data_IF_680615575119
#
_entry.id   IF_680615575119
#
_cell.length_a   1.000
_cell.length_b   1.000
_cell.length_c   1.000
_cell.angle_alpha   90.00
_cell.angle_beta   90.00
_cell.angle_gamma   90.00
#
_symmetry.space_group_name_H-M   'P 1'
#
loop_
_entity.id
_entity.type
_entity.pdbx_description
1 polymer ?
#
# COMPACT_ATOMS: atom_id res chain seq x y z
N UNK A 1 1.91 20.23 -15.80
CA UNK A 1 3.70 19.92 -14.90
C UNK A 1 3.48 18.43 -14.97
N UNK A 2 4.34 17.59 -14.77
CA UNK A 2 5.62 16.17 -15.08
C UNK A 2 5.45 16.27 -13.44
N UNK A 3 4.91 15.70 -12.60
CA UNK A 3 4.27 15.15 -11.11
C UNK A 3 5.40 14.29 -11.20
N UNK A 4 6.48 14.82 -9.62
CA UNK A 4 7.59 13.92 -9.19
C UNK A 4 7.06 13.30 -8.34
N UNK A 5 7.47 12.16 -8.09
CA UNK A 5 7.21 11.08 -7.05
C UNK A 5 8.99 10.79 -6.14
N UNK A 6 8.59 10.88 -5.04
CA UNK A 6 9.86 10.76 -3.89
C UNK A 6 9.75 8.70 -3.83
N UNK A 7 10.24 8.14 -4.56
CA UNK A 7 10.20 6.64 -3.97
C UNK A 7 11.84 6.30 -3.04
N UNK A 8 11.25 6.04 -1.79
CA UNK A 8 11.77 6.02 -0.79
C UNK A 8 12.97 4.49 -1.31
N UNK A 9 13.75 4.50 -0.75
CA UNK A 9 14.71 3.34 -0.65
C UNK A 9 15.84 3.41 0.50
N UNK A 10 16.66 2.51 0.93
CA UNK A 10 17.14 2.07 2.20
C UNK A 10 17.49 0.72 2.31
N UNK A 11 17.94 0.68 3.47
CA UNK A 11 18.60 -0.61 3.67
C UNK A 11 18.04 -1.65 3.35
N UNK A 12 17.46 -2.84 3.05
CA UNK A 12 16.63 -4.23 2.63
C UNK A 12 15.40 -3.46 2.01
N UNK A 13 14.85 -2.33 1.59
CA UNK A 13 13.92 -2.10 0.41
C UNK A 13 14.68 -2.81 -0.51
N UNK A 14 13.48 -3.77 -1.50
CA UNK A 14 13.83 -4.07 -3.21
C UNK A 14 12.72 -3.99 -4.12
N UNK A 15 12.03 -3.69 -3.70
CA UNK A 15 10.57 -3.27 -4.78
C UNK A 15 10.81 -1.90 -5.75
N UNK A 16 12.03 -0.98 -4.75
CA UNK A 16 11.81 0.42 -5.84
C UNK A 16 12.09 0.34 -6.81
N UNK A 17 12.85 -0.19 -7.60
CA UNK A 17 13.05 -0.57 -9.63
C UNK A 17 12.04 -0.44 -9.86
N UNK A 18 10.91 -1.24 -9.91
CA UNK A 18 9.43 -1.63 -10.04
C UNK A 18 8.34 -0.64 -9.86
N UNK A 19 8.36 -0.14 -8.52
CA UNK A 19 8.09 0.98 -8.52
C UNK A 19 8.02 2.47 -9.06
N UNK A 20 9.22 2.47 -9.15
CA UNK A 20 9.91 3.86 -10.28
C UNK A 20 8.88 3.72 -11.23
N UNK A 21 9.06 2.74 -12.07
CA UNK A 21 8.87 2.55 -13.54
C UNK A 21 7.81 2.08 -13.74
N UNK A 22 6.61 1.86 -12.69
CA UNK A 22 4.77 1.92 -13.00
C UNK A 22 4.61 3.79 -12.26
N UNK A 23 5.33 4.51 -12.00
CA UNK A 23 4.78 5.97 -11.54
C UNK A 23 5.33 6.25 -12.90
N UNK A 24 6.85 5.97 -14.01
CA UNK A 24 6.88 6.25 -15.15
C UNK A 24 6.12 6.24 -15.91
N UNK A 25 5.40 4.43 -15.98
CA UNK A 25 4.48 4.63 -16.83
C UNK A 25 3.21 4.69 -17.02
N UNK A 26 3.11 5.55 -15.94
CA UNK A 26 1.67 6.29 -15.35
C UNK A 26 1.91 7.97 -15.82
N UNK A 27 2.91 8.09 -15.91
CA UNK A 27 3.05 9.64 -16.56
C UNK A 27 3.79 10.82 -15.55
N UNK A 28 4.52 10.27 -14.43
CA UNK A 28 5.16 10.79 -13.64
C UNK A 28 6.70 10.76 -13.50
N UNK A 29 7.57 11.67 -13.21
CA UNK A 29 9.29 11.45 -13.23
C UNK A 29 9.48 10.50 -11.45
N UNK A 30 9.57 9.50 -11.44
CA UNK A 30 10.03 9.24 -10.31
C UNK A 30 11.62 9.15 -9.96
N UNK A 31 12.08 9.49 -8.27
CA UNK A 31 13.46 9.85 -8.06
C UNK A 31 13.33 8.92 -7.10
N UNK A 32 14.55 8.56 -6.82
CA UNK A 32 14.80 6.92 -6.16
C UNK A 32 15.38 7.71 -4.84
N UNK A 33 14.69 8.13 -4.07
CA UNK A 33 15.39 8.43 -2.47
C UNK A 33 15.91 7.69 -1.09
N UNK A 34 17.29 7.91 -1.52
CA UNK A 34 17.50 7.34 0.02
C UNK A 34 17.21 8.08 1.30
N UNK A 35 16.35 7.29 2.14
CA UNK A 35 15.71 8.05 3.43
C UNK A 35 16.89 8.86 4.04
N UNK A 36 18.23 8.26 4.64
CA UNK A 36 18.97 9.20 4.88
C UNK A 36 19.03 10.59 4.43
N UNK A 37 19.10 10.83 2.80
CA UNK A 37 19.16 11.98 2.24
C UNK A 37 18.25 13.43 2.70
N UNK A 38 16.55 12.87 2.95
CA UNK A 38 15.61 13.55 3.53
C UNK A 38 16.16 13.44 5.59
N UNK A 39 16.34 12.73 5.56
CA UNK A 39 16.98 12.87 7.51
C UNK A 39 17.97 13.91 7.67
N UNK A 40 19.51 14.20 6.49
CA UNK A 40 20.55 14.70 6.75
C UNK A 40 19.88 16.20 6.09
N UNK A 41 18.98 16.38 5.45
CA UNK A 41 18.53 17.26 4.63
C UNK A 41 19.05 17.68 3.46
N UNK A 42 19.44 17.00 2.62
CA UNK A 42 20.32 16.53 1.69
C UNK A 42 18.89 16.36 0.49
N UNK A 43 17.90 16.50 0.76
CA UNK A 43 16.90 16.52 -0.20
C UNK A 43 15.49 17.27 1.10
N UNK A 44 14.53 17.96 0.52
CA UNK A 44 13.17 18.08 1.07
C UNK A 44 12.02 17.28 0.31
N UNK A 45 11.30 16.46 1.23
CA UNK A 45 9.86 16.53 0.81
C UNK A 45 9.00 16.99 0.22
N UNK A 46 9.12 18.12 0.78
CA UNK A 46 7.94 18.93 0.23
C UNK A 46 8.38 19.16 -1.86
N UNK A 47 9.47 19.08 -1.87
CA UNK A 47 9.92 19.16 -3.53
C UNK A 47 9.21 17.98 -4.68
N UNK A 48 8.20 16.96 -3.94
CA UNK A 48 7.46 16.05 -4.85
C UNK A 48 6.45 16.37 -4.46
N UNK A 49 5.60 15.36 -5.24
CA UNK A 49 3.59 15.48 -5.23
C UNK A 49 3.52 14.22 -4.69
N UNK A 50 4.14 13.01 -4.66
CA UNK A 50 3.98 11.82 -4.49
C UNK A 50 4.94 11.43 -3.93
N UNK A 51 4.56 10.58 -2.32
CA UNK A 51 5.26 9.47 -2.05
C UNK A 51 5.18 8.30 -2.33
N UNK A 52 6.10 6.79 -2.40
CA UNK A 52 5.98 5.93 -2.49
C UNK A 52 7.56 5.16 -1.23
N UNK A 53 6.32 4.50 -0.91
CA UNK A 53 7.33 3.46 0.24
C UNK A 53 7.64 2.16 -0.41
N UNK A 54 8.42 2.08 -1.11
CA UNK A 54 7.91 0.50 -1.80
C UNK A 54 8.31 -0.75 -0.75
N UNK A 55 8.13 -2.42 -0.93
CA UNK A 55 7.72 -3.52 -0.35
C UNK A 55 9.66 -3.94 -0.66
N UNK A 56 9.81 -5.10 0.74
CA UNK A 56 10.75 -5.61 0.91
C UNK A 56 10.83 -5.90 2.48
N UNK A 57 12.22 -5.83 2.80
CA UNK A 57 12.93 -6.53 4.15
C UNK A 57 13.47 -4.93 4.78
N UNK A 58 12.65 -3.60 5.34
CA UNK A 58 13.82 -3.10 5.30
C UNK A 58 14.52 -3.46 7.35
N UNK A 59 15.57 -3.24 7.09
CA UNK A 59 16.93 -3.41 7.85
C UNK A 59 16.88 -4.98 7.72
N UNK A 60 16.26 -5.52 7.42
CA UNK A 60 16.33 -7.28 7.74
C UNK A 60 14.99 -7.52 8.08
N UNK A 61 13.95 -6.62 8.42
CA UNK A 61 12.79 -6.93 9.55
C UNK A 61 13.21 -7.59 10.69
N UNK A 62 14.64 -7.39 11.41
CA UNK A 62 15.21 -7.81 12.59
C UNK A 62 14.51 -7.12 13.84
N UNK A 63 13.58 -6.63 14.19
CA UNK A 63 12.79 -5.96 14.94
C UNK A 63 11.31 -6.19 14.90
N UNK A 64 11.07 -6.77 13.76
CA UNK A 64 9.70 -7.01 13.30
C UNK A 64 9.34 -5.65 12.18
N UNK A 65 8.70 -6.81 11.05
CA UNK A 65 8.46 -5.39 9.52
C UNK A 65 8.43 -4.40 9.94
N UNK A 66 9.53 -3.13 8.87
CA UNK A 66 9.08 -2.10 9.17
C UNK A 66 9.27 -1.44 9.91
N UNK A 67 9.50 -1.88 11.34
CA UNK A 67 9.46 -1.55 12.66
C UNK A 67 10.79 0.08 12.37
N UNK A 68 11.91 -0.34 12.08
CA UNK A 68 12.68 0.52 12.48
C UNK A 68 12.69 1.71 11.51
N UNK A 69 12.41 1.01 9.87
CA UNK A 69 12.26 2.16 9.17
C UNK A 69 10.65 3.27 9.46
N UNK A 70 9.45 2.67 9.66
CA UNK A 70 8.58 3.39 10.58
C UNK A 70 9.31 4.41 11.22
N UNK A 71 9.82 4.18 12.63
CA UNK A 71 10.58 5.11 13.67
C UNK A 71 11.57 5.94 12.93
N UNK A 72 12.48 5.53 11.99
CA UNK A 72 13.18 6.49 11.20
C UNK A 72 12.53 7.82 10.66
N UNK A 73 11.58 7.56 10.41
CA UNK A 73 10.03 8.16 9.34
C UNK A 73 9.40 9.47 10.53
N UNK A 74 8.95 8.33 11.55
CA UNK A 74 8.52 8.87 12.75
C UNK A 74 8.70 9.69 13.74
N UNK A 75 10.70 9.47 14.07
CA UNK A 75 11.23 10.40 15.01
C UNK A 75 12.42 11.68 13.51
N UNK A 76 12.57 10.80 12.65
CA UNK A 76 13.71 11.93 11.59
C UNK A 76 12.59 13.12 10.70
N UNK A 77 11.67 12.29 10.27
CA UNK A 77 11.13 12.74 9.01
C UNK A 77 9.73 13.41 9.51
N UNK A 78 9.77 13.50 10.61
CA UNK A 78 7.97 13.15 11.42
C UNK A 78 7.27 14.60 10.97
N UNK A 79 8.18 15.74 10.81
CA UNK A 79 7.22 17.14 10.57
C UNK A 79 7.26 17.41 8.84
N UNK A 80 7.90 16.62 8.09
CA UNK A 80 7.74 16.63 6.79
C UNK A 80 6.76 15.75 6.09
N UNK A 81 6.64 14.59 6.48
CA UNK A 81 5.80 13.86 6.41
C UNK A 81 4.33 14.37 6.54
N UNK A 82 4.07 14.91 7.73
CA UNK A 82 2.69 15.88 8.51
C UNK A 82 2.68 16.56 7.37
N UNK A 83 3.45 17.61 7.07
CA UNK A 83 3.51 18.47 6.12
C UNK A 83 3.29 18.00 4.97
N UNK A 84 3.42 16.78 4.51
CA UNK A 84 3.61 16.73 2.85
C UNK A 84 2.27 15.53 3.06
N UNK A 85 1.46 15.22 4.07
CA UNK A 85 0.25 14.61 4.26
C UNK A 85 -1.23 15.86 4.22
N UNK A 86 -0.44 16.87 4.93
CA UNK A 86 -1.75 18.21 5.31
C UNK A 86 -1.63 19.13 4.10
N UNK A 87 -1.02 19.00 3.17
CA UNK A 87 -0.57 19.73 1.62
C UNK A 87 -1.55 18.86 0.56
N UNK A 88 -1.83 18.12 0.93
CA UNK A 88 -3.21 17.09 0.40
C UNK A 88 -2.28 16.26 -0.50
N UNK A 89 -1.32 15.72 -0.16
CA UNK A 89 -0.19 15.38 -1.32
C UNK A 89 -0.65 13.82 -0.95
N UNK A 90 -0.72 12.84 -2.08
CA UNK A 90 -0.53 11.63 -2.08
C UNK A 90 0.28 10.70 -1.51
N UNK A 91 0.15 9.62 -0.72
CA UNK A 91 1.01 8.73 -0.26
C UNK A 91 0.93 6.96 -0.37
N UNK A 92 1.46 5.86 -0.44
CA UNK A 92 1.56 5.22 -1.23
C UNK A 92 2.46 4.56 -0.38
N UNK A 93 2.77 3.01 0.92
CA UNK A 93 2.95 2.18 1.37
C UNK A 93 2.58 0.54 0.24
N UNK A 94 3.66 -0.09 0.16
CA UNK A 94 3.58 -1.10 -0.86
C UNK A 94 3.73 -2.48 0.41
N UNK A 95 3.43 -3.39 0.58
CA UNK A 95 3.86 -4.33 1.56
C UNK A 95 5.01 -3.97 2.70
N UNK A 96 6.02 -3.99 2.75
CA UNK A 96 6.67 -3.21 3.26
C UNK A 96 6.48 -1.68 4.24
N UNK A 97 6.37 -1.22 2.93
CA UNK A 97 5.78 -0.11 2.93
C UNK A 97 4.51 0.48 3.82
N UNK A 98 3.88 -0.22 3.42
CA UNK A 98 2.46 -0.59 4.55
C UNK A 98 2.70 -0.83 6.00
N UNK A 99 3.86 -1.82 6.18
CA UNK A 99 4.10 -1.68 7.68
C UNK A 99 4.41 -0.98 7.98
N UNK A 100 5.55 -0.27 7.06
CA UNK A 100 6.36 1.50 7.52
C UNK A 100 5.77 2.11 7.89
N UNK A 101 4.45 2.20 7.24
CA UNK A 101 3.11 3.66 7.38
C UNK A 101 2.44 3.39 8.76
N UNK A 102 1.91 1.89 9.05
CA UNK A 102 1.19 1.83 9.99
C UNK A 102 2.11 1.62 11.19
N UNK A 103 3.40 1.39 11.48
CA UNK A 103 4.39 1.46 12.79
C UNK A 103 4.62 3.40 12.96
N UNK A 104 4.50 3.68 12.03
CA UNK A 104 4.34 5.04 12.09
C UNK A 104 3.28 5.59 12.52
N UNK A 105 2.60 5.00 12.95
CA UNK A 105 1.26 5.68 13.05
C UNK A 105 0.27 6.50 11.86
N UNK A 106 0.52 6.42 10.82
CA UNK A 106 0.04 7.20 9.94
C UNK A 106 -1.14 6.55 9.13
N UNK A 107 -1.10 5.16 9.14
CA UNK A 107 -2.32 4.23 8.94
C UNK A 107 -2.94 3.07 9.30
N UNK A 108 -4.02 3.35 10.00
CA UNK A 108 -4.73 4.30 9.72
C UNK A 108 -5.14 5.19 9.70
N UNK A 109 -4.33 5.85 10.56
CA UNK A 109 -4.43 7.28 11.09
C UNK A 109 -5.80 8.23 11.39
N UNK A 110 -5.50 9.63 11.34
CA UNK A 110 -6.65 9.94 12.17
C UNK A 110 -6.53 11.97 11.34
N UNK A 111 -7.46 12.30 10.97
CA UNK A 111 -7.21 13.79 10.28
C UNK A 111 -6.68 14.54 10.60
N UNK A 112 -5.98 14.64 12.25
CA UNK A 112 -4.98 15.70 12.64
C UNK A 112 -3.54 14.95 12.10
N UNK A 113 -3.22 14.03 11.42
CA UNK A 113 -2.20 13.06 11.27
C UNK A 113 -1.19 12.95 12.35
N UNK A 114 -2.06 12.60 14.05
CA UNK A 114 -1.25 12.02 15.05
C UNK A 114 -0.08 11.51 14.88
N UNK A 115 -0.11 10.62 14.17
CA UNK A 115 1.13 9.75 14.26
C UNK A 115 0.92 8.93 15.03
N UNK A 116 -0.12 8.20 15.87
CA UNK A 116 -0.57 7.45 16.65
C UNK A 116 -1.07 6.19 16.08
N UNK A 117 0.13 4.93 16.58
CA UNK A 117 0.02 3.98 15.87
C UNK A 117 -1.11 2.74 16.94
N UNK A 118 -2.45 2.58 15.82
CA UNK A 118 -3.35 1.86 15.78
C UNK A 118 -4.36 0.64 15.60
N UNK A 119 -2.99 0.10 14.60
CA UNK A 119 -3.17 -0.71 13.84
C UNK A 119 -1.75 -1.59 14.29
N UNK A 120 -1.47 -2.84 13.39
CA UNK A 120 -0.31 -3.61 12.97
C UNK A 120 -0.84 -4.68 12.08
N UNK A 121 0.47 -4.84 11.57
CA UNK A 121 1.07 -6.34 10.41
C UNK A 121 1.90 -6.85 11.36
N UNK A 122 0.94 -8.05 11.63
CA UNK A 122 1.62 -9.08 12.21
C UNK A 122 2.34 -10.44 11.39
N UNK A 123 2.75 -11.38 12.01
CA UNK A 123 2.78 -12.64 11.68
C UNK A 123 1.60 -13.19 10.70
N UNK A 124 1.68 -14.17 9.91
CA UNK A 124 0.73 -14.56 9.41
C UNK A 124 0.23 -15.81 10.28
N UNK A 125 -0.92 -16.15 10.25
CA UNK A 125 -1.00 -17.64 11.27
C UNK A 125 -0.65 -18.79 10.36
N UNK A 126 -0.22 -18.79 9.14
CA UNK A 126 0.24 -20.06 8.26
C UNK A 126 1.54 -20.11 9.09
N UNK A 127 2.52 -19.33 9.89
CA UNK A 127 3.39 -19.05 10.45
C UNK A 127 4.70 -18.99 9.00
N UNK A 128 4.52 -19.23 7.86
CA UNK A 128 5.82 -19.23 6.99
C UNK A 128 5.18 -17.79 6.00
N UNK A 129 6.32 -17.65 5.14
CA UNK A 129 6.40 -16.60 3.97
C UNK A 129 5.90 -16.86 2.85
N UNK A 130 4.90 -15.71 2.41
CA UNK A 130 3.73 -16.41 1.29
C UNK A 130 3.93 -15.93 0.09
N UNK A 131 4.15 -16.50 -0.94
CA UNK A 131 4.34 -15.87 -2.50
C UNK A 131 3.58 -16.56 -3.23
N UNK A 132 2.02 -15.92 -3.70
CA UNK A 132 1.59 -16.23 -4.05
C UNK A 132 0.45 -15.24 -5.38
N UNK A 133 -0.60 -15.28 -6.00
CA UNK A 133 -1.28 -14.41 -6.66
C UNK A 133 -2.84 -14.43 -5.33
N UNK A 134 -3.44 -13.45 -4.97
CA UNK A 134 -4.27 -13.27 -4.85
C UNK A 134 -5.55 -12.35 -5.05
N UNK A 135 -6.81 -12.43 -5.14
CA UNK A 135 -7.76 -11.47 -5.68
C UNK A 135 -8.53 -10.72 -4.37
N UNK A 136 -8.64 -9.88 -4.91
CA UNK A 136 -8.84 -8.10 -4.12
C UNK A 136 -10.26 -7.69 -4.96
N UNK A 137 -10.61 -7.60 -3.77
CA UNK A 137 -11.66 -6.63 -4.06
C UNK A 137 -11.62 -5.60 -3.03
N UNK A 138 -12.15 -3.86 -3.96
CA UNK A 138 -12.20 -2.76 -3.48
C UNK A 138 -13.67 -2.46 -2.95
N UNK A 139 -13.74 -1.41 -2.11
CA UNK A 139 -14.71 -0.90 -1.15
C UNK A 139 -15.33 0.26 -2.18
N UNK A 140 -16.04 0.28 -3.01
CA UNK A 140 -17.03 1.17 -4.32
C UNK A 140 -17.00 3.01 -3.37
N UNK A 141 -16.99 2.50 -1.68
CA UNK A 141 -17.25 4.07 -1.33
C UNK A 141 -16.55 4.53 -0.13
N UNK A 142 -15.02 4.21 -0.43
CA UNK A 142 -13.94 3.91 -0.05
C UNK A 142 -13.51 5.52 -0.76
N UNK A 143 -13.35 6.64 0.24
CA UNK A 143 -12.66 7.87 -0.18
C UNK A 143 -11.20 7.63 -0.85
N UNK A 144 -10.70 6.51 -0.64
CA UNK A 144 -9.33 6.15 -1.32
C UNK A 144 -9.78 6.74 -2.70
N UNK A 145 -8.89 7.74 -3.24
CA UNK A 145 -8.84 8.19 -4.50
C UNK A 145 -7.52 6.89 -5.45
N UNK A 146 -6.81 6.09 -4.60
CA UNK A 146 -5.68 5.29 -5.39
C UNK A 146 -7.02 3.86 -5.81
N UNK A 147 -7.90 3.57 -4.93
CA UNK A 147 -9.07 2.94 -5.67
C UNK A 147 -10.04 3.17 -6.65
N UNK A 148 -10.26 4.16 -6.67
CA UNK A 148 -11.26 4.87 -7.94
C UNK A 148 -11.54 4.02 -8.72
N UNK A 149 -12.65 3.09 -9.45
CA UNK A 149 -13.15 3.05 -9.97
C UNK A 149 -12.67 1.57 -10.12
N UNK A 150 -12.35 1.11 -9.16
CA UNK A 150 -11.64 -0.45 -9.20
C UNK A 150 -12.61 -1.23 -8.10
N UNK A 151 -12.80 -2.44 -8.82
CA UNK A 151 -13.77 -3.44 -8.49
C UNK A 151 -13.11 -4.36 -8.14
N UNK A 152 -12.51 -5.51 -8.85
CA UNK A 152 -11.62 -6.51 -8.21
C UNK A 152 -10.06 -6.84 -9.41
N UNK A 153 -9.38 -6.79 -8.60
CA UNK A 153 -8.15 -7.12 -9.33
C UNK A 153 -7.15 -8.46 -8.63
N UNK A 154 -6.17 -9.17 -9.41
CA UNK A 154 -5.22 -9.99 -9.61
C UNK A 154 -4.19 -9.73 -8.95
N UNK A 155 -3.55 -9.95 -7.65
CA UNK A 155 -1.89 -9.11 -7.67
C UNK A 155 -1.34 -10.20 -6.72
N UNK A 156 -0.36 -10.10 -6.94
CA UNK A 156 1.20 -10.75 -6.44
C UNK A 156 1.10 -10.74 -4.64
N UNK A 157 1.60 -11.45 -4.08
CA UNK A 157 1.16 -11.50 -2.00
C UNK A 157 2.67 -12.01 -2.11
N UNK A 158 3.88 -11.07 -1.55
CA UNK A 158 5.07 -11.95 -1.09
C UNK A 158 5.27 -11.55 0.05
N UNK A 159 4.79 -12.18 1.26
CA UNK A 159 4.80 -11.21 2.81
C UNK A 159 4.96 -12.54 3.77
N UNK A 160 5.69 -12.57 5.26
CA UNK A 160 5.71 -13.30 6.13
C UNK A 160 4.96 -12.81 7.63
N UNK A 161 4.64 -11.30 7.31
CA UNK A 161 4.15 -10.37 8.25
C UNK A 161 2.55 -9.40 8.03
N UNK A 162 2.42 -10.07 7.18
CA UNK A 162 1.48 -9.61 6.69
C UNK A 162 -0.36 -9.54 7.45
N UNK A 163 -0.39 -9.86 8.13
CA UNK A 163 -1.62 -10.08 9.12
C UNK A 163 -2.14 -8.69 9.67
N UNK A 164 -3.27 -7.97 9.15
CA UNK A 164 -3.65 -6.60 9.75
C UNK A 164 -4.84 -6.98 10.77
N UNK A 165 -4.31 -6.49 12.19
CA UNK A 165 -4.69 -6.30 13.18
C UNK A 165 -5.07 -4.90 14.23
N UNK A 166 -6.11 -5.32 15.47
CA UNK A 166 -5.89 -4.23 16.37
C UNK A 166 -6.16 -4.09 17.87
N UNK A 167 -5.85 -3.91 18.71
CA UNK A 167 -5.84 -3.90 19.64
C UNK A 167 -7.48 -3.74 20.58
N UNK A 168 -8.28 -2.57 19.61
CA UNK A 168 -9.24 -1.87 20.26
C UNK A 168 -10.33 -2.60 18.51
N UNK A 169 -11.10 -4.01 18.69
CA UNK A 169 -12.09 -4.49 18.30
C UNK A 169 -13.13 -3.07 17.59
N UNK A 170 -13.08 -1.97 18.33
CA UNK A 170 -14.34 -1.20 17.71
C UNK A 170 -13.40 -0.33 16.50
N UNK A 171 -12.06 -0.17 16.76
CA UNK A 171 -11.72 0.86 15.44
C UNK A 171 -11.75 0.19 13.76
N UNK A 172 -11.94 -1.71 14.24
CA UNK A 172 -12.39 -2.16 12.67
C UNK A 172 -13.75 -1.84 12.26
N UNK A 173 -14.73 -1.23 13.13
CA UNK A 173 -16.11 -1.24 12.74
C UNK A 173 -16.27 0.44 12.56
N UNK A 174 -15.08 1.67 12.94
CA UNK A 174 -15.27 2.76 12.66
C UNK A 174 -14.58 2.52 11.31
N UNK A 175 -13.49 1.86 11.67
CA UNK A 175 -12.91 2.23 9.65
C UNK A 175 -13.90 1.45 8.68
N UNK A 176 -14.61 0.75 8.87
CA UNK A 176 -15.61 -0.23 8.20
C UNK A 176 -16.32 1.43 7.54
N UNK A 177 -16.72 1.93 8.67
CA UNK A 177 -18.31 2.90 8.33
C UNK A 177 -17.36 4.27 7.84
N UNK A 178 -16.47 4.23 8.25
CA UNK A 178 -15.64 5.78 7.13
C UNK A 178 -15.03 5.29 5.81
N UNK A 179 -15.21 3.77 5.46
CA UNK A 179 -14.60 3.73 4.16
C UNK A 179 -13.30 3.33 4.65
N UNK A 180 -12.54 3.60 5.34
CA UNK A 180 -10.80 3.23 5.51
C UNK A 180 -10.41 1.85 5.38
N UNK A 181 -11.33 0.93 5.01
CA UNK A 181 -11.00 -0.78 4.99
C UNK A 181 -10.73 -0.92 3.42
N UNK A 182 -10.29 -0.78 2.51
CA UNK A 182 -10.55 -0.48 1.57
C UNK A 182 -10.54 -1.32 0.34
N UNK A 183 -9.46 -2.37 0.56
CA UNK A 183 -9.05 -3.14 -0.21
C UNK A 183 -9.53 -4.80 0.88
N UNK A 184 -9.90 -6.01 0.63
CA UNK A 184 -10.36 -6.95 0.62
C UNK A 184 -9.86 -8.62 -0.30
N UNK A 185 -8.91 -9.13 0.90
CA UNK A 185 -9.41 -10.75 0.05
C UNK A 185 -10.59 -11.40 -0.13
N UNK A 186 -10.89 -12.09 -1.47
CA UNK A 186 -11.72 -12.96 -1.72
C UNK A 186 -11.46 -13.83 -2.57
N UNK A 187 -12.22 -14.74 -2.69
CA UNK A 187 -12.60 -16.06 -3.35
C UNK A 187 -12.28 -15.49 -4.87
N UNK A 188 -11.53 -15.81 -5.78
CA UNK A 188 -11.26 -15.89 -7.22
C UNK A 188 -12.61 -16.63 -7.36
N UNK A 189 -13.00 -17.32 -7.21
CA UNK A 189 -14.44 -18.16 -8.00
C UNK A 189 -15.73 -17.16 -7.65
N UNK A 190 -15.92 -16.33 -6.52
CA UNK A 190 -17.18 -15.68 -5.96
C UNK A 190 -17.82 -15.01 -7.47
N UNK A 191 -18.80 -14.85 -7.23
CA UNK A 191 -19.64 -13.71 -8.05
C UNK A 191 -19.20 -12.33 -7.15
N UNK A 192 -19.03 -11.65 -7.65
CA UNK A 192 -18.64 -9.73 -7.71
C UNK A 192 -20.64 -9.15 -7.41
N UNK A 193 -20.37 -8.59 -6.30
CA UNK A 193 -19.04 -8.68 -4.74
C UNK A 193 -19.60 -9.32 -3.88
N UNK A 194 -18.32 -9.98 -3.41
CA UNK A 194 -18.51 -11.42 -2.52
C UNK A 194 -17.18 -10.72 -1.41
N UNK A 195 -16.88 -9.41 -1.16
CA UNK A 195 -15.96 -9.27 0.10
C UNK A 195 -17.18 -9.43 1.44
N UNK A 196 -16.31 -9.67 2.44
CA UNK A 196 -16.58 -9.50 3.49
C UNK A 196 -16.19 -9.67 4.85
N UNK A 197 -16.45 -9.62 5.78
CA UNK A 197 -16.28 -9.80 7.24
C UNK A 197 -15.58 -11.02 7.47
N UNK A 198 -16.40 -12.36 6.89
CA UNK A 198 -15.99 -13.36 7.37
C UNK A 198 -15.15 -14.19 6.61
N UNK A 199 -13.72 -14.26 7.93
CA UNK A 199 -12.26 -14.87 7.37
C UNK A 199 -12.63 -16.10 6.62
N UNK A 200 -11.69 -15.81 5.50
CA UNK A 200 -11.44 -16.75 4.15
C UNK A 200 -10.80 -17.69 4.84
N UNK A 201 -10.79 -18.72 4.35
CA UNK A 201 -10.21 -20.02 4.54
C UNK A 201 -8.71 -20.18 3.88
N UNK A 202 -7.42 -20.59 4.57
CA UNK A 202 -6.01 -20.47 3.95
C UNK A 202 -5.60 -21.58 2.64
N UNK A 203 -5.66 -21.33 1.34
CA UNK A 203 -4.79 -20.48 1.34
C UNK A 203 -5.41 -18.72 0.44
N UNK A 204 -6.66 -19.18 0.29
CA UNK A 204 -7.01 -17.85 -0.28
C UNK A 204 -6.74 -16.35 0.35
N UNK A 205 -7.48 -16.22 1.44
CA UNK A 205 -6.65 -15.25 2.18
C UNK A 205 -5.49 -15.99 3.06
N UNK A 206 -4.51 -14.90 2.75
CA UNK A 206 -2.75 -15.58 2.69
C UNK A 206 -2.07 -15.33 4.05
N UNK A 207 -3.00 -14.90 4.92
CA UNK A 207 -2.56 -14.10 6.25
C UNK A 207 -3.43 -14.06 7.49
N UNK A 208 -5.08 -14.93 7.19
CA UNK A 208 -5.91 -14.37 8.11
C UNK A 208 -6.05 -13.19 8.66
N UNK A 209 -5.88 -11.84 7.92
CA UNK A 209 -6.08 -10.69 8.32
C UNK A 209 -7.27 -10.29 8.93
N UNK A 210 -7.59 -9.88 10.14
CA UNK A 210 -9.24 -9.53 10.36
C UNK A 210 -10.24 -8.82 9.45
N UNK A 211 -11.23 -9.27 9.16
CA UNK A 211 -12.08 -9.05 8.38
C UNK A 211 -11.79 -9.01 6.65
N UNK A 212 -10.88 -9.79 6.29
CA UNK A 212 -10.28 -10.01 4.88
C UNK A 212 -9.26 -8.96 4.81
N UNK A 213 -8.58 -7.99 5.90
CA UNK A 213 -8.00 -6.65 5.16
C UNK A 213 -7.30 -7.24 4.42
N UNK A 214 -6.74 -5.99 3.19
CA UNK A 214 -5.72 -6.14 2.38
C UNK A 214 -4.72 -4.64 2.52
N UNK A 215 -5.69 -3.90 2.45
CA UNK A 215 -5.14 -2.26 2.50
C UNK A 215 -6.60 -1.46 3.04
N UNK A 216 -5.88 -0.36 3.99
CA UNK A 216 -6.44 0.59 4.19
C UNK A 216 -5.72 1.94 3.87
N UNK A 217 -6.65 3.08 4.14
CA UNK A 217 -6.72 4.17 3.74
C UNK A 217 -6.42 5.45 5.02
N UNK A 218 -5.84 6.44 5.15
CA UNK A 218 -6.07 7.93 5.94
C UNK A 218 -8.10 8.13 5.75
N UNK A 219 -8.67 8.56 6.38
CA UNK A 219 -9.61 9.35 6.28
C UNK A 219 -10.14 10.23 5.31
N UNK A 220 -9.11 10.71 4.37
CA UNK A 220 -8.70 11.37 3.65
C UNK A 220 -8.64 10.65 2.08
N UNK A 221 -8.63 9.80 2.38
CA UNK A 221 -8.39 8.91 1.05
C UNK A 221 -6.99 8.79 0.37
N UNK A 222 -6.14 9.99 0.87
CA UNK A 222 -4.50 10.45 0.36
C UNK A 222 -3.59 9.50 0.22
N UNK A 223 -3.95 8.62 1.38
CA UNK A 223 -2.54 7.80 2.30
C UNK A 223 -2.84 6.59 2.09
N UNK A 224 -2.72 5.64 1.17
CA UNK A 224 -2.81 4.10 1.20
C UNK A 224 -1.77 3.23 1.78
N UNK A 225 -2.49 2.43 2.34
CA UNK A 225 -1.38 1.34 2.40
C UNK A 225 -2.01 -0.20 1.90
N UNK A 226 -1.24 -1.58 1.42
CA UNK A 226 -1.95 -2.10 0.62
C UNK A 226 -0.32 -3.70 1.18
N UNK A 227 -0.99 -4.75 1.37
CA UNK A 227 0.30 -5.55 1.15
C UNK A 227 0.56 -6.38 0.43
N UNK A 228 -0.34 -6.70 -0.87
CA UNK A 228 -0.15 -7.34 -2.25
C UNK A 228 0.77 -6.41 -3.15
N UNK A 229 1.16 -6.47 -3.97
CA UNK A 229 1.96 -5.79 -4.74
C UNK A 229 1.41 -5.84 -6.20
N UNK A 230 0.79 -4.43 -6.23
CA UNK A 230 -0.06 -3.88 -7.44
C UNK A 230 1.44 -3.78 -8.66
N UNK A 231 2.29 -3.37 -8.36
CA UNK A 231 3.35 -2.62 -9.00
C UNK A 231 4.06 -4.04 -9.69
N UNK A 232 3.84 -5.20 -9.06
CA UNK A 232 4.28 -6.33 -9.66
C UNK A 232 3.65 -6.87 -10.26
N UNK A 233 1.89 -5.86 -11.21
CA UNK A 233 1.25 -6.67 -11.98
C UNK A 233 1.03 -5.19 -12.90
N UNK A 234 2.19 -4.89 -13.43
CA UNK A 234 1.86 -3.95 -14.29
C UNK A 234 1.83 -4.09 -15.41
N UNK A 235 1.94 -5.32 -16.41
CA UNK A 235 1.81 -5.70 -17.40
C UNK A 235 1.04 -7.04 -17.30
N UNK A 236 0.30 -7.48 -18.77
CA UNK A 236 -0.30 -8.59 -18.63
C UNK A 236 0.42 -9.84 -18.88
N UNK A 237 1.36 -9.69 -19.13
CA UNK A 237 2.33 -10.67 -19.68
C UNK A 237 3.12 -11.23 -18.15
N UNK A 238 2.82 -10.69 -16.93
CA UNK A 238 3.73 -10.81 -15.74
C UNK A 238 2.22 -11.86 -14.85
N UNK A 239 1.07 -11.44 -15.56
CA UNK A 239 -0.24 -12.72 -14.58
C UNK A 239 0.39 -13.61 -14.42
N UNK A 240 -0.17 -14.54 -13.73
CA UNK A 240 0.30 -16.10 -13.20
C UNK A 240 -0.22 -17.33 -14.05
N UNK A 241 -1.23 -16.34 -15.15
CA UNK A 241 -1.84 -17.40 -16.01
C UNK A 241 -1.98 -16.97 -17.20
N UNK A 242 -1.18 -16.13 -17.27
CA UNK A 242 -0.80 -14.70 -18.88
C UNK A 242 -0.90 -15.62 -20.30
N UNK A 243 -0.25 -17.12 -20.50
CA UNK A 243 -0.20 -17.76 -21.81
C UNK A 243 -1.75 -18.38 -21.90
N UNK A 244 -2.58 -18.29 -20.93
CA UNK A 244 -3.79 -19.25 -21.15
C UNK A 244 -5.33 -18.11 -21.32
N UNK A 245 -4.47 -16.73 -21.20
CA UNK A 245 -5.88 -15.79 -20.87
C UNK A 245 -6.03 -15.39 -22.40
N UNK A 246 -7.51 -15.29 -23.00
CA UNK A 246 -7.30 -14.94 -24.67
C UNK A 246 -7.67 -12.96 -24.26
N UNK A 247 -6.98 -12.50 -24.01
CA UNK A 247 -6.80 -10.91 -23.36
C UNK A 247 -5.45 -10.42 -24.25
N UNK A 248 -6.17 -8.77 -24.82
CA UNK A 248 -5.04 -8.59 -25.61
C UNK A 248 -3.85 -7.93 -24.58
N UNK A 249 -2.66 -8.32 -24.68
CA UNK A 249 -1.33 -8.33 -23.92
C UNK A 249 -0.94 -6.68 -23.85
N UNK A 250 -1.38 -5.80 -22.83
CA UNK A 250 -0.70 -4.19 -22.09
C UNK A 250 -0.63 -4.19 -20.75
N UNK A 251 -1.07 -3.14 -20.17
CA UNK A 251 -1.12 -3.06 -18.90
C UNK A 251 -1.74 -4.08 -18.19
N UNK A 252 -1.05 -4.18 -16.79
CA UNK A 252 -1.58 -4.82 -16.30
C UNK A 252 -2.82 -4.62 -15.11
N UNK A 253 -3.77 -5.32 -14.55
CA UNK A 253 -4.58 -4.64 -13.60
C UNK A 253 -3.87 -3.54 -12.38
N UNK A 254 -3.18 -3.92 -12.21
CA UNK A 254 -2.32 -3.02 -10.96
C UNK A 254 -2.01 -1.69 -11.69
N UNK A 255 -1.92 -1.15 -12.66
CA UNK A 255 -1.71 0.12 -13.25
C UNK A 255 -2.55 1.57 -12.89
N UNK A 256 -3.94 0.68 -12.75
CA UNK A 256 -5.04 1.75 -12.50
C UNK A 256 -5.02 2.53 -11.46
N UNK A 257 -3.88 1.76 -9.95
CA UNK A 257 -3.82 2.64 -8.86
C UNK A 257 -2.37 3.45 -9.02
N UNK A 258 -1.81 3.42 -9.76
CA UNK A 258 -0.80 4.26 -10.18
C UNK A 258 -1.19 5.79 -11.19
N UNK A 259 -1.98 5.19 -12.00
CA UNK A 259 -2.44 6.20 -12.35
C UNK A 259 -3.70 7.09 -12.05
N UNK A 260 -4.50 6.59 -11.03
CA UNK A 260 -5.25 7.20 -10.31
C UNK A 260 -4.30 8.10 -9.38
N UNK A 261 -3.30 7.96 -8.98
CA UNK A 261 -2.65 9.07 -8.29
C UNK A 261 -1.92 9.89 -8.87
N UNK A 262 -1.41 9.38 -10.41
CA UNK A 262 -0.97 10.92 -11.14
C UNK A 262 -1.88 11.70 -11.36
N UNK A 263 -3.09 11.07 -11.97
CA UNK A 263 -3.95 11.70 -12.41
C UNK A 263 -4.47 13.04 -11.87
N UNK A 264 -4.49 12.64 -10.28
CA UNK A 264 -4.95 13.31 -9.16
C UNK A 264 -4.14 14.28 -8.77
N UNK A 265 -2.75 14.53 -8.96
CA UNK A 265 -2.14 15.22 -8.53
C UNK A 265 -2.36 16.72 -10.27
N UNK A 266 -2.19 15.48 -11.39
CA UNK A 266 -2.37 16.35 -12.26
C UNK A 266 -3.38 17.30 -12.67
N UNK A 267 -4.55 16.79 -12.31
CA UNK A 267 -5.78 17.44 -12.81
C UNK A 267 -6.34 18.32 -11.06
N UNK A 268 -5.73 18.44 -10.26
CA UNK A 268 -5.72 19.65 -9.16
C UNK A 268 -4.52 20.88 -9.26
#
# INVERSE_FOLDING_TARGET
MTPRVAVLSGFGINCETETMAVFEMSGAHADRVHVNRLVNGDLNLSDYQIMAIPGGFSFGDHLGSGRLMGNRLRFGLRDQVRGFVREGKPVIGICNGFQVLVKMGLLPGDEEVSLTQTASLALNDSGHYENRWATLEFDSKSPCIWTAGLERIRVPVRHGEGKFVTDDPNLMDRWAESGQLVARYVDPSSEYPSASDNILPYPISPNQSWRNVAGVCDPTGLVFGLMPHPEANHSTWLGATWTREDNEHGQGEGMAIFHNAVNHVTDS
#
